data_IF_139265217978
#
_entry.id   IF_139265217978
#
_cell.length_a   1.000
_cell.length_b   1.000
_cell.length_c   1.000
_cell.angle_alpha   90.00
_cell.angle_beta   90.00
_cell.angle_gamma   90.00
#
_symmetry.space_group_name_H-M   'P 1'
#
loop_
_entity.id
_entity.type
_entity.pdbx_description
1 polymer ?
#
# COMPACT_ATOMS: atom_id res chain seq x y z
N UNK A 1 -13.62 -26.73 4.91
CA UNK A 1 -13.84 -26.53 5.79
C UNK A 1 -12.71 -26.44 6.74
N UNK A 2 -12.21 -25.22 7.20
CA UNK A 2 -10.75 -25.25 7.33
C UNK A 2 -10.33 -25.95 9.02
N UNK A 3 -9.48 -25.98 9.41
CA UNK A 3 -9.23 -26.47 10.74
C UNK A 3 -8.79 -24.94 11.85
N UNK A 4 -9.84 -24.53 12.47
CA UNK A 4 -9.61 -23.52 13.14
C UNK A 4 -8.25 -23.33 14.13
N UNK A 5 -7.73 -22.21 14.34
CA UNK A 5 -6.38 -22.58 15.41
C UNK A 5 -7.40 -21.84 16.74
N UNK A 6 -6.84 -21.94 17.69
CA UNK A 6 -7.59 -22.17 19.37
C UNK A 6 -7.28 -21.13 19.95
N UNK A 7 -6.20 -20.07 19.12
CA UNK A 7 -6.15 -18.47 19.48
C UNK A 7 -7.05 -17.51 19.01
N UNK A 8 -7.48 -16.51 19.96
CA UNK A 8 -8.33 -15.92 19.61
C UNK A 8 -6.93 -14.41 19.48
N UNK A 9 -6.90 -13.52 18.26
CA UNK A 9 -5.73 -12.88 18.16
C UNK A 9 -6.49 -11.70 18.19
N UNK A 10 -5.80 -10.15 18.91
CA UNK A 10 -6.04 -9.04 18.83
C UNK A 10 -6.69 -8.44 19.89
N UNK A 11 -6.69 -9.52 21.16
CA UNK A 11 -7.06 -9.19 22.64
C UNK A 11 -6.07 -9.31 23.64
N UNK A 12 -4.82 -8.67 23.19
CA UNK A 12 -3.60 -7.52 23.71
C UNK A 12 -3.67 -6.56 24.36
N UNK A 13 -4.76 -5.71 23.87
CA UNK A 13 -4.51 -3.88 24.04
C UNK A 13 -4.23 -3.25 23.15
N UNK A 14 -4.16 -1.95 22.68
CA UNK A 14 -4.22 -1.20 21.92
C UNK A 14 -3.16 -1.17 20.69
N UNK A 15 -1.92 -1.63 21.58
CA UNK A 15 -0.98 -1.80 20.74
C UNK A 15 -0.57 -2.73 20.10
N UNK A 16 0.30 -2.14 18.58
CA UNK A 16 0.73 -3.44 18.13
C UNK A 16 1.84 -4.74 18.78
N UNK A 17 1.09 -5.58 18.54
CA UNK A 17 2.49 -6.38 19.18
C UNK A 17 1.96 -8.07 18.30
N UNK A 18 3.22 -9.04 18.35
CA UNK A 18 3.23 -10.35 17.82
C UNK A 18 1.91 -11.38 18.85
N UNK A 19 1.40 -11.63 18.01
CA UNK A 19 0.76 -12.68 19.35
C UNK A 19 0.48 -14.68 18.50
N UNK A 20 1.25 -15.39 19.15
CA UNK A 20 1.33 -16.42 18.99
C UNK A 20 0.48 -17.26 19.07
N UNK A 21 0.40 -17.53 17.44
CA UNK A 21 -0.60 -18.90 16.95
C UNK A 21 -1.14 -20.10 16.74
N UNK A 22 0.02 -20.51 17.75
CA UNK A 22 0.40 -22.00 18.03
C UNK A 22 0.87 -22.27 16.70
N UNK A 23 0.61 -24.25 16.81
CA UNK A 23 1.60 -24.91 15.93
C UNK A 23 0.82 -24.94 14.57
N UNK A 24 0.76 -25.35 13.57
CA UNK A 24 0.44 -25.79 12.68
C UNK A 24 1.11 -26.73 11.51
N UNK A 25 0.46 -27.49 11.08
CA UNK A 25 0.87 -28.28 10.15
C UNK A 25 0.53 -28.43 8.98
N UNK A 26 1.45 -27.85 7.65
CA UNK A 26 0.85 -27.69 6.61
C UNK A 26 0.85 -28.72 5.58
N UNK A 27 0.82 -28.76 4.70
CA UNK A 27 0.55 -30.49 3.40
C UNK A 27 1.49 -29.70 2.38
N UNK A 28 2.48 -30.58 1.78
CA UNK A 28 3.12 -30.49 0.66
C UNK A 28 1.96 -30.23 -0.58
N UNK A 29 2.17 -28.55 -1.36
CA UNK A 29 1.53 -27.83 -1.96
C UNK A 29 1.24 -26.99 -1.84
N UNK A 30 -0.11 -26.33 -2.62
CA UNK A 30 -0.79 -25.61 -1.31
C UNK A 30 -1.93 -25.79 -0.81
N UNK A 31 -1.59 -24.45 0.47
CA UNK A 31 -2.06 -23.94 1.82
C UNK A 31 -3.08 -22.60 1.47
N UNK A 32 -4.31 -23.03 2.49
CA UNK A 32 -4.69 -21.58 2.13
C UNK A 32 -5.20 -21.18 3.91
N UNK A 33 -4.22 -20.19 4.47
CA UNK A 33 -4.63 -19.55 5.41
C UNK A 33 -6.12 -18.14 5.53
N UNK A 34 -6.65 -18.65 6.43
CA UNK A 34 -7.81 -16.88 6.41
C UNK A 34 -7.90 -16.40 7.51
N UNK A 35 -7.58 -15.37 8.15
CA UNK A 35 -7.91 -14.80 8.85
C UNK A 35 -9.82 -14.51 9.07
N UNK A 36 -10.43 -14.81 10.26
CA UNK A 36 -11.87 -14.83 10.54
C UNK A 36 -11.38 -13.48 11.50
N UNK A 37 -12.71 -12.91 11.32
CA UNK A 37 -13.03 -11.52 11.90
C UNK A 37 -14.25 -11.88 12.42
N UNK A 38 -14.52 -12.02 14.19
CA UNK A 38 -15.13 -12.41 15.07
C UNK A 38 -15.88 -11.32 15.40
N UNK A 39 -15.53 -10.13 15.42
CA UNK A 39 -16.58 -9.39 15.81
C UNK A 39 -17.13 -8.30 14.61
N UNK A 40 -16.67 -8.01 13.24
CA UNK A 40 -17.22 -7.51 12.52
C UNK A 40 -16.87 -5.78 12.91
N UNK A 41 -15.86 -5.86 13.49
CA UNK A 41 -15.71 -4.90 13.69
C UNK A 41 -13.90 -4.24 13.98
N UNK A 42 -13.17 -3.61 13.48
CA UNK A 42 -11.68 -3.00 13.58
C UNK A 42 -11.04 -4.00 14.07
N UNK A 43 -11.50 -5.73 13.11
CA UNK A 43 -10.26 -6.47 13.17
C UNK A 43 -9.24 -6.15 12.20
N UNK A 44 -7.85 -5.70 12.97
CA UNK A 44 -6.50 -5.35 12.17
C UNK A 44 -5.51 -6.40 12.04
N UNK A 45 -4.97 -7.11 11.41
CA UNK A 45 -3.86 -7.48 11.22
C UNK A 45 -2.66 -6.94 10.06
N UNK A 46 -1.79 -6.62 10.55
CA UNK A 46 -0.35 -5.81 9.97
C UNK A 46 -0.20 -7.51 9.07
N UNK A 47 0.80 -8.42 9.52
CA UNK A 47 1.38 -9.60 9.14
C UNK A 47 1.00 -10.87 9.75
N UNK A 48 1.26 -12.09 8.89
CA UNK A 48 1.12 -13.32 9.23
C UNK A 48 2.78 -13.94 9.12
N UNK A 49 3.48 -14.25 10.04
CA UNK A 49 4.56 -15.05 10.41
C UNK A 49 4.25 -16.60 10.49
N UNK A 50 4.93 -17.14 9.87
CA UNK A 50 5.27 -18.67 9.82
C UNK A 50 6.52 -18.98 9.40
N UNK A 51 7.18 -19.76 10.46
CA UNK A 51 8.38 -20.58 10.79
C UNK A 51 8.54 -21.87 11.15
N UNK A 52 9.28 -22.69 11.10
CA UNK A 52 9.77 -24.00 11.63
C UNK A 52 11.00 -23.65 12.57
N UNK A 53 11.16 -22.44 13.02
CA UNK A 53 12.28 -22.35 14.38
C UNK A 53 11.31 -21.56 15.39
N UNK A 54 11.92 -21.54 16.50
CA UNK A 54 11.45 -21.05 17.79
C UNK A 54 11.87 -19.64 17.97
N UNK A 55 11.60 -18.56 16.81
CA UNK A 55 11.70 -17.15 16.93
C UNK A 55 10.65 -16.44 17.25
N UNK A 56 10.80 -15.28 17.70
CA UNK A 56 9.14 -14.03 17.56
C UNK A 56 9.83 -13.15 16.93
N UNK A 57 9.08 -12.72 15.74
CA UNK A 57 9.91 -11.57 14.91
C UNK A 57 9.94 -10.20 16.36
N UNK A 58 11.04 -9.09 15.90
CA UNK A 58 10.96 -7.77 16.67
C UNK A 58 9.86 -7.13 16.45
N UNK A 59 9.85 -6.17 17.58
CA UNK A 59 8.47 -5.24 17.68
C UNK A 59 9.05 -3.45 17.68
N UNK A 60 10.19 -3.22 17.60
CA UNK A 60 10.68 -2.28 17.37
C UNK A 60 10.59 -2.43 15.77
N UNK A 61 10.07 -0.84 15.45
CA UNK A 61 10.17 -0.65 13.70
C UNK A 61 11.04 -0.66 12.84
N UNK A 62 12.71 -0.61 13.60
CA UNK A 62 13.45 -0.25 12.82
C UNK A 62 14.28 -1.43 12.76
N UNK A 63 14.32 -2.11 14.21
CA UNK A 63 15.01 -3.73 13.72
C UNK A 63 14.23 -4.56 13.15
N UNK A 64 12.38 -4.23 13.17
CA UNK A 64 11.78 -5.22 12.61
C UNK A 64 11.70 -5.24 10.87
N UNK A 65 11.66 -3.33 10.44
CA UNK A 65 12.24 -3.82 9.06
C UNK A 65 13.69 -4.14 8.51
N UNK A 66 14.81 -4.17 9.55
CA UNK A 66 15.49 -4.71 8.72
C UNK A 66 16.18 -6.41 8.90
N UNK A 67 14.81 -7.00 10.05
CA UNK A 67 14.82 -8.14 9.89
C UNK A 67 13.88 -8.91 9.05
N UNK A 68 12.95 -7.84 8.32
CA UNK A 68 11.89 -8.65 7.43
C UNK A 68 12.58 -8.06 5.80
N UNK A 69 13.72 -7.42 5.82
CA UNK A 69 14.40 -7.22 4.43
C UNK A 69 15.25 -8.45 4.87
N UNK A 70 15.89 -8.56 5.46
CA UNK A 70 17.03 -10.01 6.13
C UNK A 70 16.72 -11.28 5.56
N UNK A 71 15.04 -11.48 5.95
CA UNK A 71 13.90 -12.48 5.56
C UNK A 71 13.88 -12.83 4.21
N UNK A 72 13.84 -11.54 3.91
CA UNK A 72 13.17 -11.34 2.31
C UNK A 72 14.00 -11.81 1.25
N UNK A 73 15.28 -11.49 1.74
CA UNK A 73 16.72 -11.88 1.01
C UNK A 73 16.79 -11.05 -0.05
N UNK A 74 16.30 -9.14 0.20
CA UNK A 74 16.03 -7.91 -0.17
C UNK A 74 17.64 -7.48 -0.32
N UNK A 75 17.78 -7.74 -1.09
CA UNK A 75 19.37 -7.38 -1.63
C UNK A 75 19.59 -5.29 -2.02
N UNK A 76 19.84 -4.92 -1.22
CA UNK A 76 19.54 -3.74 -1.73
C UNK A 76 20.49 -3.10 -3.10
N UNK A 77 19.72 -3.31 -4.42
CA UNK A 77 19.70 -3.13 -5.41
C UNK A 77 19.84 -1.53 -5.76
N UNK A 78 20.40 -0.31 -5.57
CA UNK A 78 19.69 0.97 -5.81
C UNK A 78 19.51 1.16 -6.97
N UNK A 79 18.52 1.40 -7.38
CA UNK A 79 17.82 1.94 -8.35
C UNK A 79 18.56 3.45 -9.25
N UNK A 80 20.15 3.40 -9.77
CA UNK A 80 20.20 4.77 -10.44
C UNK A 80 19.91 5.29 -11.11
N UNK A 81 18.86 6.02 -10.84
CA UNK A 81 17.70 6.93 -12.02
C UNK A 81 17.76 8.20 -11.48
N UNK A 82 17.76 9.30 -11.79
CA UNK A 82 17.60 10.57 -11.61
C UNK A 82 16.46 11.12 -11.91
N UNK A 83 15.46 11.81 -11.53
CA UNK A 83 13.97 12.20 -11.38
C UNK A 83 14.15 14.06 -11.21
N UNK A 84 13.31 14.40 -11.65
CA UNK A 84 13.00 15.84 -10.68
C UNK A 84 11.95 15.55 -10.16
N UNK A 85 11.11 15.04 -10.14
CA UNK A 85 10.01 14.70 -8.69
C UNK A 85 10.00 13.13 -8.40
N UNK A 86 9.85 12.49 -6.85
CA UNK A 86 9.80 11.50 -6.19
C UNK A 86 8.49 11.52 -5.33
N UNK A 87 7.62 10.45 -5.88
CA UNK A 87 6.20 10.57 -5.24
C UNK A 87 6.18 9.73 -4.56
N UNK A 88 6.12 9.50 -3.31
CA UNK A 88 6.09 8.25 -2.42
C UNK A 88 4.57 8.31 -2.02
N UNK A 89 4.02 7.43 -2.15
CA UNK A 89 2.46 6.92 -1.51
C UNK A 89 1.50 7.37 -3.28
N UNK A 90 1.09 5.66 -4.17
CA UNK A 90 0.18 6.13 -4.73
C UNK A 90 -1.17 5.74 -4.78
N UNK A 91 -1.56 6.87 -3.33
CA UNK A 91 -3.09 7.35 -2.79
C UNK A 91 -3.52 8.23 -3.95
N UNK A 92 -4.75 9.12 -3.99
CA UNK A 92 -5.03 9.89 -4.60
C UNK A 92 -4.42 11.55 -4.75
N UNK A 93 -4.07 11.28 -3.56
CA UNK A 93 -3.05 12.88 -3.24
C UNK A 93 -1.39 12.34 -4.00
N UNK A 94 -0.75 11.46 -4.28
CA UNK A 94 0.16 11.16 -4.83
C UNK A 94 0.05 11.00 -6.48
N UNK A 95 -1.40 10.69 -6.67
CA UNK A 95 -1.89 10.13 -8.01
C UNK A 95 -1.69 11.66 -8.80
N UNK A 96 -2.63 12.95 -7.92
CA UNK A 96 -2.54 14.03 -8.30
C UNK A 96 -1.47 14.54 -8.52
N UNK A 97 -0.28 14.51 -8.42
CA UNK A 97 1.12 14.53 -7.67
C UNK A 97 1.64 14.57 -8.75
N UNK A 98 1.95 12.92 -9.29
CA UNK A 98 2.73 12.57 -9.79
C UNK A 98 2.31 12.99 -11.43
N UNK A 99 0.96 12.86 -11.85
CA UNK A 99 0.20 12.98 -12.74
C UNK A 99 0.49 14.50 -13.73
N UNK A 100 -0.21 15.36 -12.42
CA UNK A 100 0.75 16.69 -12.47
C UNK A 100 1.79 17.46 -13.01
N UNK A 101 2.88 16.80 -12.32
CA UNK A 101 4.20 16.89 -12.08
C UNK A 101 5.01 16.17 -13.80
N UNK A 102 4.39 15.16 -14.25
CA UNK A 102 4.47 14.53 -15.44
C UNK A 102 4.07 15.22 -16.71
N UNK A 103 2.73 16.10 -16.35
CA UNK A 103 2.40 16.72 -17.57
C UNK A 103 2.62 18.30 -17.53
N UNK A 104 3.26 18.48 -16.49
CA UNK A 104 4.25 19.63 -16.15
C UNK A 104 6.02 19.45 -17.08
N UNK A 105 5.82 18.15 -17.58
CA UNK A 105 7.23 18.33 -18.15
C UNK A 105 8.18 17.23 -17.06
N UNK A 106 7.76 17.73 -15.84
CA UNK A 106 8.93 16.72 -14.67
C UNK A 106 9.13 15.12 -15.21
N UNK A 107 10.44 14.64 -14.93
CA UNK A 107 10.69 13.30 -15.49
C UNK A 107 10.37 12.62 -13.81
N UNK A 108 9.21 11.77 -13.48
CA UNK A 108 9.04 11.17 -11.64
C UNK A 108 8.54 10.16 -12.02
N UNK A 109 8.90 9.56 -10.49
CA UNK A 109 9.28 8.52 -9.90
C UNK A 109 7.82 8.59 -9.08
N UNK A 110 6.95 7.62 -9.49
CA UNK A 110 5.84 7.42 -8.14
C UNK A 110 6.46 5.94 -7.83
N UNK A 111 6.15 5.85 -6.80
CA UNK A 111 6.58 4.56 -5.64
C UNK A 111 5.29 4.13 -4.31
N UNK A 112 4.64 2.63 -5.11
CA UNK A 112 4.11 2.50 -4.45
C UNK A 112 4.10 1.19 -3.84
N UNK A 113 3.84 1.01 -2.57
CA UNK A 113 4.56 -0.27 -1.46
C UNK A 113 3.56 -1.49 -2.15
N UNK A 114 2.15 -1.06 -2.13
CA UNK A 114 1.30 -2.01 -2.48
C UNK A 114 1.24 -2.16 -4.24
N UNK A 115 0.57 -3.47 -4.77
CA UNK A 115 -0.12 -3.86 -6.50
C UNK A 115 -1.09 -2.91 -6.63
N UNK A 116 -1.83 -2.16 -6.20
CA UNK A 116 -2.78 -1.32 -6.68
C UNK A 116 -2.77 0.20 -6.02
N UNK A 117 -3.63 0.87 -6.75
CA UNK A 117 -3.15 2.36 -6.89
C UNK A 117 -4.70 3.54 -6.40
N UNK A 118 -4.51 4.58 -5.67
CA UNK A 118 -5.69 5.01 -4.89
C UNK A 118 -5.54 5.15 -3.45
N UNK A 119 -5.23 4.42 -2.69
CA UNK A 119 -4.66 4.34 -1.41
C UNK A 119 -6.18 3.85 -0.91
N UNK A 120 -6.79 4.75 0.42
CA UNK A 120 -7.90 4.68 0.57
C UNK A 120 -9.36 4.62 -0.38
N UNK A 121 -9.37 4.78 -1.29
CA UNK A 121 -9.64 4.58 -2.93
C UNK A 121 -9.33 3.59 -3.54
N UNK A 122 -8.78 2.51 -3.24
CA UNK A 122 -8.68 1.58 -3.68
C UNK A 122 -9.53 -0.20 -3.77
N UNK A 123 -9.78 -0.99 -3.92
CA UNK A 123 -10.11 -2.17 -3.78
C UNK A 123 -9.85 -2.65 -2.59
N UNK A 124 -8.67 -2.23 -2.00
CA UNK A 124 -8.40 -3.33 -0.69
C UNK A 124 -8.68 -2.08 0.47
N UNK A 125 -8.95 -0.93 0.39
CA UNK A 125 -9.69 0.17 1.70
C UNK A 125 -11.28 0.25 1.21
N UNK A 126 -11.43 0.83 0.35
CA UNK A 126 -12.81 0.43 -0.21
C UNK A 126 -13.51 1.71 0.24
N UNK A 127 -12.93 2.98 0.80
CA UNK A 127 -13.40 4.40 1.03
C UNK A 127 -13.74 5.01 -0.19
N UNK A 128 -15.26 5.17 -0.71
CA UNK A 128 -15.92 5.97 -1.87
C UNK A 128 -14.81 7.68 -1.65
N UNK A 129 -14.61 8.33 -2.83
CA UNK A 129 -14.06 9.50 -2.82
C UNK A 129 -15.14 10.09 -3.21
N UNK A 130 -15.44 11.08 -2.16
CA UNK A 130 -16.55 12.01 -2.74
C UNK A 130 -16.35 13.49 -2.23
N UNK A 131 -16.68 14.52 -2.98
CA UNK A 131 -16.31 15.97 -2.99
C UNK A 131 -17.11 16.73 -3.82
N UNK A 132 -17.05 17.88 -3.59
CA UNK A 132 -17.40 19.36 -4.90
C UNK A 132 -15.99 19.64 -5.12
N UNK A 133 -15.63 19.12 -6.64
CA UNK A 133 -14.70 19.94 -7.69
C UNK A 133 -15.34 21.11 -8.48
N UNK A 134 -14.51 21.83 -8.97
CA UNK A 134 -14.95 23.12 -10.14
C UNK A 134 -15.33 24.29 -9.23
N UNK A 135 -15.06 24.22 -7.95
CA UNK A 135 -15.61 25.54 -7.39
C UNK A 135 -13.78 26.38 -6.88
N UNK A 136 -14.39 27.64 -6.17
CA UNK A 136 -13.24 28.45 -5.86
C UNK A 136 -12.42 29.35 -7.02
N UNK A 137 -11.49 29.44 -6.77
CA UNK A 137 -10.85 30.61 -7.35
C UNK A 137 -10.03 29.81 -8.41
N UNK A 138 -10.18 28.22 -8.18
CA UNK A 138 -8.40 27.51 -9.20
C UNK A 138 -9.71 26.14 -9.65
N UNK A 139 -10.99 26.19 -10.53
CA UNK A 139 -11.92 25.60 -10.67
C UNK A 139 -11.76 24.00 -11.34
N UNK A 140 -10.11 24.03 -12.02
CA UNK A 140 -9.78 23.07 -12.71
C UNK A 140 -8.83 21.63 -12.37
N UNK A 141 -8.56 22.54 -10.92
CA UNK A 141 -7.80 21.66 -9.98
C UNK A 141 -7.80 20.27 -9.57
N UNK A 142 -9.37 20.17 -9.68
CA UNK A 142 -9.72 18.74 -9.42
C UNK A 142 -10.69 17.77 -10.78
N UNK A 143 -9.63 18.67 -11.81
CA UNK A 143 -9.84 17.73 -13.22
C UNK A 143 -8.94 16.27 -13.03
N UNK A 144 -7.84 16.30 -12.50
CA UNK A 144 -7.18 14.99 -12.38
C UNK A 144 -8.20 14.17 -11.38
N UNK A 145 -8.55 14.32 -10.68
CA UNK A 145 -9.46 13.51 -9.90
C UNK A 145 -10.72 12.76 -10.43
N UNK A 146 -11.27 13.88 -11.19
CA UNK A 146 -12.54 13.60 -12.32
C UNK A 146 -11.87 12.16 -12.99
N UNK A 147 -10.67 12.15 -14.14
CA UNK A 147 -10.12 11.59 -14.64
C UNK A 147 -9.59 10.17 -13.88
N UNK A 148 -9.74 9.95 -12.94
CA UNK A 148 -8.77 8.99 -11.85
C UNK A 148 -9.97 8.29 -11.38
N UNK A 149 -10.82 9.32 -10.74
CA UNK A 149 -12.20 8.39 -9.90
C UNK A 149 -12.67 6.95 -10.54
N UNK A 150 -12.88 6.28 -9.52
CA UNK A 150 -14.14 5.37 -9.94
C UNK A 150 -15.28 5.16 -10.13
N UNK A 151 -16.23 4.64 -10.02
CA UNK A 151 -17.63 4.73 -9.90
C UNK A 151 -18.35 4.22 -8.70
N UNK A 152 -17.66 4.63 -7.42
CA UNK A 152 -18.03 3.87 -6.18
C UNK A 152 -19.02 4.56 -5.69
N UNK A 153 -20.03 4.79 -4.34
CA UNK A 153 -20.76 5.55 -4.31
C UNK A 153 -21.51 5.33 -3.08
N UNK A 154 -20.60 4.69 -2.28
CA UNK A 154 -20.57 3.85 -0.85
C UNK A 154 -19.48 3.24 -0.39
N UNK A 155 -19.27 3.53 0.92
CA UNK A 155 -18.09 2.49 1.63
C UNK A 155 -18.88 2.05 2.66
N UNK A 156 -18.50 0.64 2.83
CA UNK A 156 -17.63 0.06 1.63
C UNK A 156 -17.96 -0.29 0.45
N UNK A 157 -17.43 -0.10 -0.85
CA UNK A 157 -18.47 -0.60 -2.03
C UNK A 157 -18.12 -1.73 -2.43
N UNK A 158 -18.52 -2.77 -3.42
CA UNK A 158 -17.93 -3.70 -4.19
C UNK A 158 -16.39 -3.62 -4.56
N UNK A 159 -15.41 -4.55 -4.64
CA UNK A 159 -14.33 -4.60 -4.80
C UNK A 159 -14.35 -4.18 -6.62
N UNK A 160 -15.17 -4.48 -7.37
CA UNK A 160 -14.97 -4.15 -8.72
C UNK A 160 -15.35 -2.35 -9.00
N UNK A 161 -16.07 -2.26 -7.95
CA UNK A 161 -16.56 -0.26 -7.86
C UNK A 161 -15.39 0.53 -7.68
N UNK A 162 -14.16 -0.53 -7.89
CA UNK A 162 -13.17 0.98 -6.95
C UNK A 162 -12.40 0.84 -8.20
N UNK A 163 -12.54 0.02 -9.55
CA UNK A 163 -11.77 0.11 -10.43
C UNK A 163 -9.59 0.42 -10.38
N UNK A 164 -9.32 -0.35 -9.86
CA UNK A 164 -8.16 -0.39 -9.32
C UNK A 164 -7.21 -0.33 -10.99
N UNK A 165 -7.43 -1.10 -11.87
CA UNK A 165 -7.06 -0.91 -13.30
C UNK A 165 -7.02 0.26 -14.16
N UNK A 166 -8.04 0.89 -14.05
CA UNK A 166 -8.42 2.45 -14.45
C UNK A 166 -7.41 3.47 -14.30
N UNK A 167 -6.89 3.45 -12.68
CA UNK A 167 -6.25 3.96 -12.07
C UNK A 167 -4.57 3.83 -12.81
N UNK A 168 -4.34 2.12 -12.63
CA UNK A 168 -3.19 1.78 -13.29
C UNK A 168 -2.55 2.58 -14.43
N UNK A 169 -3.87 2.15 -15.39
CA UNK A 169 -4.17 2.33 -16.71
C UNK A 169 -3.42 4.03 -16.97
N UNK A 170 -3.90 4.98 -16.61
CA UNK A 170 -4.06 6.36 -16.64
C UNK A 170 -2.68 6.47 -16.19
N UNK A 171 -2.17 6.31 -15.08
CA UNK A 171 -0.64 6.57 -14.80
C UNK A 171 0.61 5.95 -15.54
N UNK A 172 0.27 4.74 -16.02
CA UNK A 172 1.16 3.99 -17.16
C UNK A 172 0.79 5.01 -18.51
N UNK A 173 0.29 5.00 -18.80
CA UNK A 173 -0.25 6.37 -19.90
C UNK A 173 0.51 7.50 -20.18
N UNK A 174 0.86 8.22 -18.88
CA UNK A 174 1.82 9.25 -18.78
C UNK A 174 3.37 8.60 -18.98
N UNK A 175 3.53 9.16 -19.79
CA UNK A 175 5.20 9.07 -20.70
C UNK A 175 6.31 9.53 -19.74
N UNK A 176 6.15 10.55 -18.66
CA UNK A 176 7.04 11.12 -18.20
C UNK A 176 6.61 10.63 -16.67
N UNK A 177 6.21 9.47 -16.14
CA UNK A 177 6.24 8.36 -14.58
C UNK A 177 6.71 7.28 -15.59
N UNK A 178 7.83 6.90 -14.49
CA UNK A 178 8.08 5.64 -14.16
C UNK A 178 7.41 5.22 -12.57
N UNK A 179 6.33 4.25 -12.76
CA UNK A 179 5.71 3.18 -11.57
C UNK A 179 6.36 2.28 -11.40
N UNK A 180 6.55 2.71 -9.91
CA UNK A 180 7.33 1.15 -9.10
C UNK A 180 6.06 0.92 -7.95
N UNK A 181 5.45 -0.42 -8.25
CA UNK A 181 4.75 -1.14 -7.60
C UNK A 181 5.19 -1.86 -6.84
N UNK A 182 4.81 -2.19 -5.30
CA UNK A 182 5.45 -3.23 -4.64
C UNK A 182 6.83 -2.95 -4.20
N UNK A 183 7.19 -1.82 -4.34
CA UNK A 183 8.57 -1.23 -3.82
C UNK A 183 8.19 -0.24 -2.52
N UNK A 184 9.01 -0.26 -1.38
CA UNK A 184 8.68 0.40 -0.36
C UNK A 184 9.87 1.19 -0.27
N UNK A 185 10.06 2.84 0.04
CA UNK A 185 11.06 3.57 0.64
C UNK A 185 11.06 3.75 2.04
N UNK A 186 12.30 3.24 2.20
CA UNK A 186 12.85 2.91 3.52
C UNK A 186 13.65 3.86 3.93
N UNK A 187 14.46 4.69 3.07
CA UNK A 187 15.12 5.67 3.30
C UNK A 187 15.61 6.63 2.43
N UNK A 188 15.47 8.22 3.15
CA UNK A 188 15.82 9.38 2.40
C UNK A 188 17.27 9.97 2.83
N UNK A 189 18.42 10.42 2.14
CA UNK A 189 19.61 11.17 2.22
C UNK A 189 19.20 12.15 1.71
N UNK A 190 19.89 13.48 2.58
CA UNK A 190 19.34 14.66 2.15
C UNK A 190 20.79 15.61 2.37
N UNK A 191 21.51 16.06 1.16
CA UNK A 191 22.50 16.66 1.18
C UNK A 191 22.62 18.14 0.66
N UNK A 192 22.38 18.88 2.09
CA UNK A 192 22.04 20.24 1.72
C UNK A 192 20.55 21.01 1.62
N UNK A 193 19.92 20.80 0.31
CA UNK A 193 18.55 21.05 -0.23
C UNK A 193 18.51 20.12 -0.95
N UNK A 194 19.12 19.43 -1.49
CA UNK A 194 19.12 18.22 -2.58
C UNK A 194 18.46 16.91 -1.54
N UNK A 195 17.53 16.10 -2.20
CA UNK A 195 17.36 14.32 -2.04
C UNK A 195 18.08 13.77 -2.77
N UNK A 196 18.77 12.56 -2.41
CA UNK A 196 19.71 11.57 -3.06
C UNK A 196 19.60 10.43 -2.73
#
# INVERSE_FOLDING_TARGET
NGIPAKTTFGTKGAEWDWQGGGQITLKKGKNTLALRDLTGFNGRCDAIYLTSYKEVPPNDSQILATWRRELLGITEKPIDKKYDLIVVGGGYSGLGAAISGARMGCKVALIQDRGVLGGNGSSEVRVWAKGNIRRGKYPRIGEIIEEICDHAKKSPGSYEEFEDAKKETIVRAEKNIDLHLYHHAFQVEKTGEKIS
#
